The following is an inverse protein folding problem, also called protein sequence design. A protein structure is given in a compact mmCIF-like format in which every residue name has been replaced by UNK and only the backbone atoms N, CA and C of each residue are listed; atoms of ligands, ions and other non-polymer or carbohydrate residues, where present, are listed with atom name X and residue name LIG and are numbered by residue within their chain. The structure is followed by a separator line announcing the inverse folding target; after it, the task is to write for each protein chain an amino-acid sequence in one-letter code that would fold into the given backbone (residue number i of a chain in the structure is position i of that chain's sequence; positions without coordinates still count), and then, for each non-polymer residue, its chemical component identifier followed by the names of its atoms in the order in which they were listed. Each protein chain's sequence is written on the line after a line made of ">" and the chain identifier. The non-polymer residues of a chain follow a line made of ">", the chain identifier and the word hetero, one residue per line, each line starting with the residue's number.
data_IF_491064385661
#
_entry.id   IF_491064385661
#
_cell.length_a   1.000
_cell.length_b   1.000
_cell.length_c   1.000
_cell.angle_alpha   90.00
_cell.angle_beta   90.00
_cell.angle_gamma   90.00
#
_symmetry.space_group_name_H-M   'P 1'
#
loop_
_entity.id
_entity.type
_entity.pdbx_description
1 polymer ?
#
# COMPACT_ATOMS: atom_id res chain seq x y z
N UNK A 1 -36.64 18.80 -30.21
CA UNK A 1 -36.36 18.44 -28.39
C UNK A 1 -34.81 18.21 -28.53
N UNK A 2 -33.90 19.04 -28.61
CA UNK A 2 -32.51 19.33 -28.78
C UNK A 2 -31.62 19.39 -27.17
N UNK A 3 -32.36 20.17 -26.46
CA UNK A 3 -31.48 20.11 -24.99
C UNK A 3 -31.32 18.96 -24.22
N UNK A 4 -31.89 17.79 -24.63
CA UNK A 4 -31.24 16.28 -23.75
C UNK A 4 -29.81 16.27 -24.11
N UNK A 5 -28.97 16.81 -24.91
CA UNK A 5 -27.32 16.14 -24.99
C UNK A 5 -27.12 17.06 -24.24
N UNK A 6 -26.80 18.41 -23.71
CA UNK A 6 -26.07 19.68 -23.05
C UNK A 6 -26.35 19.01 -21.29
N UNK A 7 -27.93 18.78 -20.92
CA UNK A 7 -28.07 17.88 -20.12
C UNK A 7 -27.36 16.81 -19.64
N UNK A 8 -27.16 15.97 -20.62
CA UNK A 8 -26.38 14.61 -20.58
C UNK A 8 -24.68 14.57 -20.08
N UNK A 9 -24.43 15.51 -20.85
CA UNK A 9 -23.20 16.24 -20.72
C UNK A 9 -22.82 17.01 -19.22
N UNK A 10 -23.66 17.82 -19.00
CA UNK A 10 -23.72 18.78 -17.25
C UNK A 10 -23.37 17.10 -16.41
N UNK A 11 -24.70 16.16 -16.68
CA UNK A 11 -24.67 15.42 -15.49
C UNK A 11 -23.25 14.06 -15.57
N UNK A 12 -22.71 14.06 -16.50
CA UNK A 12 -21.22 13.39 -17.05
C UNK A 12 -20.62 14.18 -16.12
N UNK A 13 -20.49 15.32 -16.39
CA UNK A 13 -18.98 16.72 -15.62
C UNK A 13 -19.49 16.36 -14.08
N UNK A 14 -20.72 16.44 -13.30
CA UNK A 14 -20.70 16.17 -12.12
C UNK A 14 -20.56 15.53 -11.30
N UNK A 15 -20.55 13.78 -12.34
CA UNK A 15 -20.30 12.69 -11.64
C UNK A 15 -18.39 12.49 -11.82
N UNK A 16 -18.23 13.27 -12.43
CA UNK A 16 -16.43 13.19 -12.61
C UNK A 16 -16.00 14.41 -11.63
N UNK A 17 -16.59 15.30 -11.11
CA UNK A 17 -16.26 15.96 -10.17
C UNK A 17 -16.44 15.70 -8.83
N UNK A 18 -17.66 14.56 -8.86
CA UNK A 18 -18.02 14.37 -7.47
C UNK A 18 -16.91 12.90 -7.17
N UNK A 19 -16.65 12.06 -8.38
CA UNK A 19 -15.56 11.07 -7.98
C UNK A 19 -14.31 11.92 -7.66
N UNK A 20 -13.77 12.77 -8.68
CA UNK A 20 -12.31 13.23 -8.23
C UNK A 20 -12.73 14.12 -6.52
N UNK A 21 -13.38 14.57 -5.53
CA UNK A 21 -13.74 14.89 -4.37
C UNK A 21 -14.14 14.01 -3.56
N UNK A 22 -14.42 12.75 -3.85
CA UNK A 22 -14.79 11.40 -2.77
C UNK A 22 -13.26 11.35 -1.82
N UNK A 23 -13.50 11.16 -1.00
CA UNK A 23 -11.86 11.14 -0.04
C UNK A 23 -11.69 9.98 0.16
N UNK A 24 -10.57 9.59 -0.73
CA UNK A 24 -9.96 8.29 -0.14
C UNK A 24 -9.68 8.05 0.69
N UNK A 25 -10.61 7.05 1.16
CA UNK A 25 -10.78 6.55 2.68
C UNK A 25 -9.61 5.62 3.02
N UNK A 26 -8.18 6.13 3.66
CA UNK A 26 -7.10 5.15 4.11
C UNK A 26 -7.77 4.15 5.07
N UNK A 27 -7.79 3.16 4.12
CA UNK A 27 -8.46 2.38 4.79
C UNK A 27 -7.45 0.85 5.81
N UNK A 28 -7.34 1.47 6.96
CA UNK A 28 -6.35 0.90 7.56
C UNK A 28 -6.65 -0.86 7.71
N UNK A 29 -8.36 -0.90 7.73
CA UNK A 29 -8.44 -2.36 8.48
C UNK A 29 -8.05 -3.06 6.95
N UNK A 30 -7.93 -2.44 5.61
CA UNK A 30 -8.00 -3.78 4.86
C UNK A 30 -6.41 -3.54 4.21
N UNK A 31 -5.21 -2.89 4.67
CA UNK A 31 -3.81 -2.89 4.82
C UNK A 31 -3.51 -4.15 5.77
N UNK A 32 -4.45 -4.21 7.18
CA UNK A 32 -3.94 -5.10 8.21
C UNK A 32 -4.73 -6.47 7.34
N UNK A 33 -5.85 -6.18 6.62
CA UNK A 33 -6.37 -7.72 6.30
C UNK A 33 -5.38 -8.26 5.35
N UNK A 34 -4.69 -7.39 4.67
CA UNK A 34 -3.70 -8.06 3.36
C UNK A 34 -2.04 -8.16 4.17
N UNK A 35 -1.80 -7.63 5.08
CA UNK A 35 -0.75 -7.93 6.03
C UNK A 35 -0.99 -9.51 6.47
N UNK A 36 -2.10 -9.32 7.09
CA UNK A 36 -2.49 -10.53 8.25
C UNK A 36 -2.44 -12.10 6.82
N UNK A 37 -3.01 -11.70 5.51
CA UNK A 37 -3.06 -12.65 4.28
C UNK A 37 -1.41 -13.23 3.85
N UNK A 38 -0.95 -12.17 3.78
CA UNK A 38 0.77 -12.43 3.79
C UNK A 38 1.53 -13.50 4.49
N UNK A 39 1.33 -12.85 5.68
CA UNK A 39 1.73 -13.39 7.07
C UNK A 39 1.44 -14.90 6.96
N UNK A 40 -0.25 -15.62 7.24
CA UNK A 40 -0.74 -16.76 6.86
C UNK A 40 -0.04 -17.37 5.89
N UNK A 41 0.02 -16.63 4.37
CA UNK A 41 0.58 -17.19 3.60
C UNK A 41 2.11 -17.53 3.42
N UNK A 42 2.73 -17.05 4.39
CA UNK A 42 4.13 -17.61 4.77
C UNK A 42 4.58 -18.37 5.24
N UNK A 43 3.95 -18.51 6.71
CA UNK A 43 3.96 -19.45 7.48
C UNK A 43 3.12 -20.59 7.45
N UNK A 44 2.31 -20.99 6.23
CA UNK A 44 1.40 -21.93 5.83
C UNK A 44 1.92 -22.74 4.56
N UNK A 45 2.15 -21.72 3.67
CA UNK A 45 2.19 -22.18 2.46
C UNK A 45 4.48 -22.12 1.81
N UNK A 46 4.69 -21.57 3.06
CA UNK A 46 6.56 -21.03 2.35
C UNK A 46 7.29 -22.63 2.64
N UNK A 47 7.49 -23.38 1.82
CA UNK A 47 8.77 -24.51 1.99
C UNK A 47 9.48 -24.65 2.83
N UNK A 48 9.92 -23.77 3.52
CA UNK A 48 10.80 -23.49 4.70
C UNK A 48 9.84 -22.23 5.81
N UNK A 49 9.49 -22.40 6.15
CA UNK A 49 8.58 -21.45 7.02
C UNK A 49 9.86 -21.45 8.68
N UNK A 50 9.96 -19.89 8.40
CA UNK A 50 10.38 -19.10 9.77
C UNK A 50 9.56 -18.80 10.53
N UNK A 51 9.89 -18.80 11.61
CA UNK A 51 9.20 -17.98 12.97
C UNK A 51 9.48 -16.86 12.64
N UNK A 52 8.03 -15.87 13.10
CA UNK A 52 7.97 -14.31 12.77
C UNK A 52 8.67 -13.91 14.13
N UNK A 53 9.85 -13.53 14.69
CA UNK A 53 9.68 -13.36 15.76
C UNK A 53 10.91 -11.74 15.82
N UNK A 54 11.73 -11.84 16.42
CA UNK A 54 12.64 -10.08 16.54
C UNK A 54 13.83 -10.56 16.11
N UNK A 55 14.24 -11.67 15.72
CA UNK A 55 14.90 -12.06 14.94
C UNK A 55 14.64 -12.01 13.41
N UNK A 56 13.53 -12.29 12.87
CA UNK A 56 13.57 -12.49 11.90
C UNK A 56 12.52 -10.77 11.46
N UNK A 57 12.44 -9.99 12.06
CA UNK A 57 12.13 -8.56 11.62
C UNK A 57 13.35 -7.88 11.95
N UNK A 58 14.79 -8.37 12.15
CA UNK A 58 16.06 -7.94 12.06
C UNK A 58 16.48 -8.32 10.54
N UNK A 59 16.28 -9.30 10.26
CA UNK A 59 16.85 -9.93 9.19
C UNK A 59 15.97 -8.73 7.79
N UNK A 60 14.68 -8.87 7.84
CA UNK A 60 13.65 -7.80 7.21
C UNK A 60 13.81 -6.38 7.22
N UNK A 61 14.19 -6.06 8.62
CA UNK A 61 14.67 -4.29 8.64
C UNK A 61 15.98 -4.26 7.49
N UNK A 62 16.62 -4.90 7.65
CA UNK A 62 18.16 -5.32 6.99
C UNK A 62 17.69 -4.73 5.40
N UNK A 63 16.91 -6.27 5.03
CA UNK A 63 17.03 -6.02 4.18
C UNK A 63 16.04 -5.29 3.30
N UNK A 64 14.70 -4.48 3.92
CA UNK A 64 14.31 -3.42 3.57
C UNK A 64 14.97 -2.50 3.83
N UNK A 65 15.88 -1.59 4.20
CA UNK A 65 16.94 -0.84 4.41
C UNK A 65 18.02 -0.88 2.63
N UNK A 66 18.58 -2.47 2.54
CA UNK A 66 19.08 -2.42 1.38
C UNK A 66 17.97 -2.50 -0.13
N UNK A 67 16.88 -2.65 -0.03
CA UNK A 67 16.08 -2.67 -1.37
C UNK A 67 15.41 -1.01 -1.29
N UNK A 68 15.96 0.07 -0.08
CA UNK A 68 15.32 1.48 -0.69
C UNK A 68 16.91 1.84 -0.69
N UNK A 69 17.79 1.33 -0.26
CA UNK A 69 19.13 2.05 -0.38
C UNK A 69 20.45 1.48 0.21
N UNK A 70 19.94 0.08 -0.77
CA UNK A 70 21.40 -0.77 -1.05
C UNK A 70 22.92 -0.16 -1.54
N UNK A 71 22.95 0.98 -2.22
CA UNK A 71 24.19 1.51 -2.38
C UNK A 71 24.72 2.39 -1.35
N UNK A 72 23.73 2.86 -0.35
CA UNK A 72 23.81 3.85 0.94
C UNK A 72 24.79 5.33 0.81
N UNK A 73 23.81 5.52 0.00
CA UNK A 73 23.66 7.16 -1.21
C UNK A 73 22.18 7.91 -0.34
N UNK A 74 21.80 7.92 0.30
CA UNK A 74 20.61 8.49 0.49
C UNK A 74 20.52 8.54 2.30
N UNK A 75 20.48 7.55 2.88
CA UNK A 75 20.26 7.44 4.22
C UNK A 75 21.51 7.68 5.62
N UNK A 76 21.46 8.68 6.10
CA UNK A 76 22.62 8.66 7.01
C UNK A 76 22.28 7.78 8.26
N UNK A 77 23.71 8.05 9.15
CA UNK A 77 23.49 6.37 10.32
C UNK A 77 22.48 7.19 11.04
N UNK A 78 22.13 8.81 11.33
CA UNK A 78 21.18 8.88 11.88
C UNK A 78 19.85 8.47 12.00
N UNK A 79 19.72 8.08 10.50
CA UNK A 79 18.21 8.07 9.34
C UNK A 79 18.07 6.87 10.19
N UNK A 80 18.88 5.54 10.52
CA UNK A 80 18.12 4.34 10.77
C UNK A 80 18.80 4.05 12.10
N UNK A 81 19.31 5.25 13.31
CA UNK A 81 19.51 4.65 14.31
C UNK A 81 18.66 4.47 15.60
#
# INVERSE_FOLDING_TARGET
>A
MKFKRPIFFSIIAIAILAAAIYPQVEDGEKEAVLMQSIITGFSQLHFRPKAIDDEFSKDVYDFYLDQIDGSRRFLTEKDIA
#
